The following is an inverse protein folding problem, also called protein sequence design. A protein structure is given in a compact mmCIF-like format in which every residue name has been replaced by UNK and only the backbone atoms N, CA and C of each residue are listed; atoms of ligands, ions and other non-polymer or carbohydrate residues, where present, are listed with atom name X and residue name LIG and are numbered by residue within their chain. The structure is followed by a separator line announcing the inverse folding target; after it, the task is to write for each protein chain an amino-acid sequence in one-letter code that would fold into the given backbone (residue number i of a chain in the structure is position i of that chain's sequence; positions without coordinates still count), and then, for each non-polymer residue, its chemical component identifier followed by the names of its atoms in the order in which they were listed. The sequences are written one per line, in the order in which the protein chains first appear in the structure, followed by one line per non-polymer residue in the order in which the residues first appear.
data_IF_813368196602
#
_entry.id   IF_813368196602
#
_cell.length_a   1.000
_cell.length_b   1.000
_cell.length_c   1.000
_cell.angle_alpha   90.00
_cell.angle_beta   90.00
_cell.angle_gamma   90.00
#
_symmetry.space_group_name_H-M   'P 1'
#
loop_
_entity.id
_entity.type
_entity.pdbx_description
1 polymer ?
#
# COMPACT_ATOMS: atom_id res chain seq x y z
N UNK A 1 3.60 -21.96 -12.78
CA UNK A 1 3.38 -20.60 -12.66
C UNK A 1 2.29 -19.91 -13.10
N UNK A 2 1.38 -19.46 -13.05
CA UNK A 2 0.54 -18.43 -13.65
C UNK A 2 1.32 -17.11 -13.49
N UNK A 3 1.78 -16.77 -14.48
CA UNK A 3 2.30 -15.29 -13.99
C UNK A 3 1.03 -14.00 -14.57
N UNK A 4 -0.21 -14.71 -14.63
CA UNK A 4 -1.32 -13.17 -14.68
C UNK A 4 -2.15 -14.23 -13.64
N UNK A 5 -1.93 -14.43 -12.57
CA UNK A 5 -2.77 -14.95 -11.38
C UNK A 5 -3.06 -13.34 -10.66
N UNK A 6 -4.52 -12.59 -10.96
CA UNK A 6 -5.01 -11.70 -9.94
C UNK A 6 -4.71 -11.75 -8.41
N UNK A 7 -4.28 -10.17 -7.79
CA UNK A 7 -4.08 -10.39 -6.71
C UNK A 7 -5.02 -11.00 -6.00
N UNK A 8 -5.08 -12.17 -5.14
CA UNK A 8 -6.34 -12.25 -4.02
C UNK A 8 -6.54 -11.00 -3.48
N UNK A 9 -8.16 -10.89 -3.01
CA UNK A 9 -8.87 -10.32 -2.58
C UNK A 9 -7.88 -9.70 -0.98
N UNK A 10 -7.81 -10.52 0.18
CA UNK A 10 -6.32 -10.12 1.40
C UNK A 10 -5.33 -9.50 0.05
N UNK A 11 -4.55 -9.84 -0.56
CA UNK A 11 -3.45 -8.87 -1.19
C UNK A 11 -3.89 -7.26 -1.73
N UNK A 12 -5.32 -7.23 -2.27
CA UNK A 12 -5.86 -6.17 -2.21
C UNK A 12 -5.88 -5.30 -1.36
N UNK A 13 -6.49 -5.71 -0.50
CA UNK A 13 -6.95 -4.95 0.88
C UNK A 13 -5.54 -4.31 1.58
N UNK A 14 -4.67 -5.52 1.85
CA UNK A 14 -3.38 -5.42 2.51
C UNK A 14 -2.78 -4.27 1.39
N UNK A 15 -2.71 -3.95 0.33
CA UNK A 15 -2.20 -3.09 -0.27
C UNK A 15 -2.43 -1.69 0.12
N UNK A 16 -3.78 -1.66 0.33
CA UNK A 16 -4.67 -0.43 1.04
C UNK A 16 -4.46 0.01 2.31
N UNK A 17 -4.15 -1.04 3.32
CA UNK A 17 -3.78 -0.59 4.50
C UNK A 17 -2.27 -0.25 4.58
N UNK A 18 -1.53 -1.04 4.03
CA UNK A 18 -0.14 -0.24 4.20
C UNK A 18 -0.27 1.19 2.93
N UNK A 19 -1.00 1.73 2.26
CA UNK A 19 -0.87 3.10 1.74
C UNK A 19 -1.82 3.95 2.66
N UNK A 20 -2.62 3.90 3.66
CA UNK A 20 -3.82 4.20 4.84
C UNK A 20 -2.12 4.36 5.95
N UNK A 21 -1.38 3.50 6.03
CA UNK A 21 -0.55 3.97 6.78
C UNK A 21 0.60 4.63 6.46
N UNK A 22 1.02 4.72 4.94
CA UNK A 22 1.94 5.04 4.92
C UNK A 22 2.31 7.20 5.39
N UNK A 23 2.55 7.66 5.78
CA UNK A 23 2.91 9.09 6.24
C UNK A 23 3.08 9.86 4.88
N UNK A 24 3.74 9.42 3.79
CA UNK A 24 4.31 10.39 2.73
C UNK A 24 3.74 9.31 1.73
N UNK A 25 3.79 9.89 0.26
CA UNK A 25 3.49 9.56 -0.83
C UNK A 25 4.54 8.63 -0.94
N UNK A 26 4.30 6.80 -1.65
CA UNK A 26 5.10 5.99 -1.67
C UNK A 26 4.94 5.28 -3.43
N UNK A 27 6.36 5.09 -3.74
CA UNK A 27 6.67 4.81 -5.19
C UNK A 27 5.81 2.76 -5.10
N UNK A 28 5.84 2.65 -6.41
CA UNK A 28 5.35 1.43 -6.74
C UNK A 28 6.33 0.17 -6.20
N UNK A 29 7.61 0.40 -6.48
CA UNK A 29 8.56 -0.40 -5.56
C UNK A 29 8.46 -0.40 -4.52
N UNK A 30 8.46 1.03 -3.91
CA UNK A 30 8.21 0.37 -2.45
C UNK A 30 7.05 -0.10 -2.50
N UNK A 31 5.85 0.31 -2.34
CA UNK A 31 4.37 -0.52 -2.20
C UNK A 31 4.96 -2.22 -2.02
N UNK A 32 5.99 -2.43 -3.17
CA UNK A 32 5.96 -3.73 -3.76
C UNK A 32 6.66 -4.34 -2.28
N UNK A 33 7.70 -3.75 -2.20
CA UNK A 33 8.79 -4.00 -0.69
C UNK A 33 7.78 -4.57 0.23
N UNK A 34 7.01 -2.91 0.80
CA UNK A 34 6.44 -3.33 2.25
C UNK A 34 5.39 -4.48 2.66
N UNK A 35 4.59 -4.81 1.10
CA UNK A 35 3.86 -5.96 0.84
C UNK A 35 4.18 -6.96 0.77
N UNK A 36 5.62 -7.22 0.04
CA UNK A 36 5.73 -8.51 -0.40
C UNK A 36 5.31 -8.99 -1.55
N UNK A 37 4.36 -8.14 -2.30
CA UNK A 37 3.64 -8.09 -3.52
C UNK A 37 4.44 -7.95 -4.36
N UNK A 38 4.69 -8.83 -5.77
CA UNK A 38 5.07 -8.22 -6.84
C UNK A 38 5.14 -7.63 -7.63
N UNK A 39 5.59 -6.77 -8.11
CA UNK A 39 5.31 -5.29 -8.81
C UNK A 39 4.37 -4.94 -9.61
N UNK A 40 4.56 -5.95 -10.53
CA UNK A 40 3.47 -6.25 -11.49
C UNK A 40 2.10 -6.71 -11.43
N UNK A 41 1.73 -6.98 -10.44
CA UNK A 41 0.62 -7.08 -9.61
C UNK A 41 0.05 -6.20 -9.05
N UNK A 42 0.83 -4.71 -8.80
CA UNK A 42 0.33 -3.63 -8.19
C UNK A 42 -0.73 -3.01 -8.52
N UNK A 43 -0.57 -2.71 -10.00
CA UNK A 43 -0.72 -1.66 -10.88
C UNK A 43 -2.63 -1.76 -11.00
N UNK A 44 -3.42 -3.01 -11.32
CA UNK A 44 -4.63 -3.19 -11.13
C UNK A 44 -5.49 -3.21 -10.25
N UNK A 45 -4.55 -3.17 -8.69
CA UNK A 45 -5.14 -2.84 -7.98
C UNK A 45 -5.26 -1.77 -7.67
N UNK A 46 -3.85 -0.77 -7.71
CA UNK A 46 -4.30 1.09 -8.02
C UNK A 46 -4.80 1.25 -8.83
N UNK A 47 -5.43 0.90 -9.89
CA UNK A 47 -6.36 1.70 -10.58
C UNK A 47 -7.41 1.04 -10.18
N UNK A 48 -8.48 -0.31 -9.79
CA UNK A 48 -9.23 -0.39 -8.69
C UNK A 48 -9.45 0.36 -7.83
N UNK A 49 -8.88 1.10 -7.17
CA UNK A 49 -9.05 1.76 -6.03
C UNK A 49 -8.43 3.29 -6.34
N UNK A 50 -8.12 3.77 -7.46
CA UNK A 50 -7.88 4.91 -7.90
C UNK A 50 -8.66 6.30 -7.27
N UNK A 51 -10.21 6.33 -7.13
CA UNK A 51 -10.74 7.43 -6.29
C UNK A 51 -10.65 7.63 -5.45
N UNK A 52 -10.00 6.42 -4.46
CA UNK A 52 -9.61 6.61 -3.30
C UNK A 52 -7.99 7.12 -2.63
N UNK A 53 -7.17 7.11 -4.26
CA UNK A 53 -5.59 7.18 -4.00
C UNK A 53 -5.18 8.61 -4.87
N UNK A 54 -4.41 8.87 -4.09
CA UNK A 54 -3.31 10.56 -4.65
C UNK A 54 -2.12 10.11 -5.16
N UNK A 55 -2.28 10.20 -7.00
CA UNK A 55 -1.00 10.55 -7.55
C UNK A 55 -0.60 11.61 -7.65
N UNK A 56 0.67 11.32 -7.21
CA UNK A 56 1.96 12.47 -7.14
C UNK A 56 2.68 11.96 -8.28
N UNK A 57 3.37 12.82 -8.78
CA UNK A 57 4.43 12.83 -9.86
C UNK A 57 5.76 13.61 -8.68
N UNK A 58 7.00 12.67 -8.47
CA UNK A 58 7.82 13.08 -7.34
C UNK A 58 9.21 12.36 -7.94
N UNK A 59 10.07 13.48 -8.95
CA UNK A 59 11.08 13.43 -9.67
C UNK A 59 10.71 12.37 -10.50
N UNK A 60 9.33 12.69 -11.16
CA UNK A 60 9.59 11.93 -12.45
C UNK A 60 9.23 10.67 -11.99
N UNK A 61 8.58 9.84 -11.06
CA UNK A 61 8.28 9.06 -10.86
C UNK A 61 7.13 8.88 -10.24
N UNK A 62 5.93 8.27 -10.24
CA UNK A 62 4.63 7.84 -9.81
C UNK A 62 4.76 7.48 -8.66
N UNK A 63 3.63 7.94 -7.30
CA UNK A 63 4.05 7.88 -5.79
C UNK A 63 2.38 8.02 -6.02
N UNK A 64 2.36 6.93 -4.62
CA UNK A 64 0.86 6.96 -4.56
C UNK A 64 0.49 7.26 -2.87
N UNK A 65 -0.52 7.78 -2.16
CA UNK A 65 -0.87 7.69 -0.81
C UNK A 65 -2.44 7.56 -0.95
N UNK A 66 -2.91 7.87 -0.02
CA UNK A 66 -4.01 8.02 0.23
C UNK A 66 -5.14 9.19 0.41
N UNK A 67 -5.86 9.68 -0.26
CA UNK A 67 -6.23 10.97 -0.69
C UNK A 67 -7.11 12.17 0.83
N UNK A 68 -7.82 10.88 1.16
CA UNK A 68 -8.57 11.39 2.51
C UNK A 68 -8.41 11.11 3.58
N UNK A 69 -7.59 12.05 4.79
CA UNK A 69 -7.97 11.50 5.92
C UNK A 69 -8.57 10.24 6.60
N UNK A 70 -9.87 11.07 6.63
CA UNK A 70 -11.06 10.44 6.79
C UNK A 70 -10.99 8.67 6.35
N UNK A 71 -10.65 8.26 5.27
CA UNK A 71 -10.42 6.98 4.44
C UNK A 71 -9.71 6.24 5.54
N UNK A 72 -8.35 7.15 5.71
CA UNK A 72 -7.34 6.12 6.47
C UNK A 72 -8.15 5.75 7.95
N UNK A 73 -8.49 6.73 8.22
CA UNK A 73 -9.78 6.87 9.85
C UNK A 73 -10.69 5.55 9.78
N UNK A 74 -11.49 5.61 8.90
CA UNK A 74 -12.17 4.43 8.36
C UNK A 74 -11.79 3.00 8.38
N UNK A 75 -10.34 2.80 7.60
CA UNK A 75 -9.63 1.55 7.51
C UNK A 75 -9.42 0.84 8.25
N UNK A 76 -8.46 2.23 9.72
CA UNK A 76 -8.37 2.09 10.77
C UNK A 76 -9.19 1.70 11.77
N UNK A 77 -10.71 1.50 11.50
CA UNK A 77 -11.32 1.49 12.23
C UNK A 77 -11.42 -0.32 11.77
N UNK A 78 -11.83 -0.04 10.45
CA UNK A 78 -12.25 -1.31 10.02
C UNK A 78 -10.83 -2.91 10.52
N UNK A 79 -9.85 -2.40 10.47
CA UNK A 79 -9.15 -3.32 10.88
C UNK A 79 -9.35 -3.63 12.13
N UNK A 80 -10.18 -3.50 13.29
CA UNK A 80 -10.44 -3.80 14.83
C UNK A 80 -11.06 -4.76 14.81
N UNK A 81 -12.31 -4.53 13.50
CA UNK A 81 -12.93 -5.58 13.60
C UNK A 81 -12.40 -7.12 12.64
N UNK A 82 -11.98 -6.39 11.77
CA UNK A 82 -11.13 -7.81 10.36
C UNK A 82 -10.08 -9.02 10.70
N UNK A 83 -9.48 -8.28 11.88
CA UNK A 83 -8.28 -8.32 12.63
C UNK A 83 -7.49 -8.71 11.87
N UNK A 84 -6.82 -7.01 10.98
CA UNK A 84 -5.72 -6.76 10.43
C UNK A 84 -5.31 -6.32 11.91
N UNK A 85 -3.52 -6.79 11.89
CA UNK A 85 -2.76 -6.25 12.98
C UNK A 85 -2.22 -4.93 11.96
N UNK A 86 -2.09 -4.03 12.50
CA UNK A 86 -1.92 -2.64 11.99
C UNK A 86 -0.13 -2.06 12.60
N UNK A 87 -0.17 -2.70 13.42
CA UNK A 87 1.33 -2.27 14.34
C UNK A 87 2.23 -3.51 13.31
N UNK A 88 1.83 -4.40 13.62
CA UNK A 88 2.93 -5.80 12.39
C UNK A 88 3.00 -4.92 10.71
N UNK A 89 2.18 -4.24 10.50
CA UNK A 89 2.29 -3.26 9.34
C UNK A 89 3.01 -2.16 9.59
N UNK A 90 2.77 -1.46 10.41
CA UNK A 90 4.42 -0.50 10.60
C UNK A 90 5.06 -0.90 10.79
N UNK A 91 5.61 -1.79 11.68
CA UNK A 91 6.75 -2.49 12.38
C UNK A 91 7.58 -2.75 10.71
N UNK A 92 6.68 -3.49 9.74
CA UNK A 92 7.49 -4.32 8.42
C UNK A 92 7.82 -2.82 7.42
N UNK A 93 7.07 -1.91 7.53
CA UNK A 93 7.47 -0.86 6.98
C UNK A 93 8.69 -0.29 7.61
N UNK A 94 8.60 0.03 8.67
CA UNK A 94 9.64 0.69 9.82
C UNK A 94 11.07 -0.14 9.18
N UNK A 95 11.01 -2.06 9.20
CA UNK A 95 12.27 -2.64 9.05
C UNK A 95 12.97 -2.66 7.57
N UNK A 96 11.62 -2.08 6.36
CA UNK A 96 12.17 -2.04 5.32
C UNK A 96 12.77 -0.41 4.85
N UNK A 97 12.84 0.51 5.68
CA UNK A 97 13.15 1.71 5.66
C UNK A 97 14.68 1.70 6.00
N UNK A 98 14.62 1.06 7.40
CA UNK A 98 15.87 0.77 8.27
C UNK A 98 16.85 -0.06 6.87
N UNK A 99 16.65 -0.89 6.61
CA UNK A 99 17.16 -1.06 4.93
C UNK A 99 17.77 -0.58 3.96
N UNK A 100 17.53 0.22 4.07
CA UNK A 100 17.79 1.69 3.05
C UNK A 100 17.23 1.80 1.91
N UNK A 101 16.25 1.64 2.01
CA UNK A 101 14.81 2.24 0.51
C UNK A 101 14.65 3.32 0.80
N UNK A 102 14.90 3.91 -0.11
CA UNK A 102 14.65 5.70 -0.55
C UNK A 102 13.41 5.80 -0.70
N UNK A 103 12.94 6.88 0.01
CA UNK A 103 11.37 7.27 -0.18
C UNK A 103 10.64 7.79 -1.66
#
# INVERSE_FOLDING_TARGET
MDMNADPLPAEKIYIIYVLSEAREPISQRLLAKFTGIAEYKLPPVLKEWRQFLRLQKIQEEPRYSVYHASFSDFLNEQAKDSGVDLEEINRRMGDNLADGAPL
#
